data_IF_461928143321
#
_entry.id   IF_461928143321
#
_cell.length_a   1.000
_cell.length_b   1.000
_cell.length_c   1.000
_cell.angle_alpha   90.00
_cell.angle_beta   90.00
_cell.angle_gamma   90.00
#
_symmetry.space_group_name_H-M   'P 1'
#
loop_
_entity.id
_entity.type
_entity.pdbx_description
1 polymer ?
#
# COMPACT_ATOMS: atom_id res chain seq x y z
N UNK A 1 8.02 22.52 -20.15
CA UNK A 1 7.13 22.65 -19.57
C UNK A 1 6.17 21.72 -20.49
N UNK A 2 6.60 20.39 -19.77
CA UNK A 2 6.01 18.72 -20.25
C UNK A 2 6.10 17.59 -19.18
N UNK A 3 7.30 18.05 -18.14
CA UNK A 3 7.38 17.43 -16.99
C UNK A 3 6.11 17.39 -16.28
N UNK A 4 5.38 18.94 -15.68
CA UNK A 4 4.29 18.63 -15.01
C UNK A 4 3.03 18.19 -15.93
N UNK A 5 2.80 18.11 -16.76
CA UNK A 5 1.55 17.92 -16.93
C UNK A 5 1.69 15.91 -17.33
N UNK A 6 2.48 15.91 -17.27
CA UNK A 6 2.63 14.23 -16.89
C UNK A 6 2.75 13.93 -15.77
N UNK A 7 2.98 14.68 -14.69
CA UNK A 7 2.70 14.72 -13.39
C UNK A 7 1.33 14.64 -13.13
N UNK A 8 0.50 16.00 -13.34
CA UNK A 8 -0.55 15.87 -12.84
C UNK A 8 -1.54 14.87 -13.49
N UNK A 9 -1.08 14.63 -14.95
CA UNK A 9 -1.84 12.85 -15.39
C UNK A 9 -1.49 12.09 -14.54
N UNK A 10 -0.80 11.95 -13.84
CA UNK A 10 -0.13 10.69 -12.93
C UNK A 10 -1.10 10.94 -11.98
N UNK A 11 -1.03 11.41 -11.04
CA UNK A 11 -2.06 11.77 -9.90
C UNK A 11 -3.50 11.66 -10.05
N UNK A 12 -3.99 12.54 -11.11
CA UNK A 12 -5.40 11.77 -11.29
C UNK A 12 -5.65 9.93 -12.05
N UNK A 13 -4.53 9.76 -12.04
CA UNK A 13 -4.69 8.63 -12.70
C UNK A 13 -4.55 7.21 -11.52
N UNK A 14 -3.43 7.87 -10.80
CA UNK A 14 -3.54 6.97 -9.30
C UNK A 14 -4.65 6.70 -8.66
N UNK A 15 -5.63 8.41 -8.43
CA UNK A 15 -6.93 8.30 -7.93
C UNK A 15 -8.30 7.62 -8.59
N UNK A 16 -7.99 7.80 -9.80
CA UNK A 16 -9.10 6.94 -10.95
C UNK A 16 -8.64 5.39 -10.55
N UNK A 17 -7.88 4.66 -10.59
CA UNK A 17 -7.23 3.10 -9.92
C UNK A 17 -7.59 3.46 -9.04
N UNK A 18 -7.59 3.84 -7.93
CA UNK A 18 -7.51 3.63 -6.28
C UNK A 18 -9.16 3.45 -6.17
N UNK A 19 -10.33 4.59 -6.79
CA UNK A 19 -11.81 4.38 -6.67
C UNK A 19 -12.22 3.29 -7.61
N UNK A 20 -11.68 3.02 -8.52
CA UNK A 20 -11.67 1.60 -9.32
C UNK A 20 -11.20 0.29 -8.39
N UNK A 21 -10.20 0.17 -7.94
CA UNK A 21 -10.06 -0.81 -6.68
C UNK A 21 -10.96 -0.32 -5.84
N UNK A 22 -11.70 0.27 -5.06
CA UNK A 22 -12.80 0.38 -4.04
C UNK A 22 -13.99 -0.02 -4.75
N UNK A 23 -14.38 0.31 -6.29
CA UNK A 23 -15.69 0.01 -6.40
C UNK A 23 -15.57 -1.73 -7.09
N UNK A 24 -14.43 -2.12 -7.22
CA UNK A 24 -14.41 -3.55 -7.59
C UNK A 24 -14.02 -4.47 -6.44
N UNK A 25 -13.73 -4.18 -5.45
CA UNK A 25 -13.90 -4.41 -4.19
C UNK A 25 -15.43 -4.46 -3.36
N UNK A 26 -16.03 -3.57 -3.77
CA UNK A 26 -17.52 -3.12 -3.17
C UNK A 26 -18.25 -4.02 -4.15
N UNK A 27 -18.30 -4.80 -5.21
CA UNK A 27 -18.37 -5.44 -6.32
C UNK A 27 -17.81 -6.97 -6.13
N UNK A 28 -16.68 -7.15 -5.22
CA UNK A 28 -16.85 -8.67 -4.98
C UNK A 28 -15.64 -9.03 -5.69
N UNK A 29 -14.92 -8.07 -6.86
CA UNK A 29 -14.24 -8.95 -7.73
C UNK A 29 -12.59 -8.38 -7.48
N UNK A 30 -12.17 -9.13 -6.29
CA UNK A 30 -10.71 -9.10 -5.49
C UNK A 30 -9.72 -8.84 -6.48
N UNK A 31 -9.99 -9.57 -8.33
CA UNK A 31 -9.10 -9.87 -9.04
C UNK A 31 -8.75 -8.79 -9.49
N UNK A 32 -10.29 -8.31 -10.22
CA UNK A 32 -9.60 -7.10 -10.81
C UNK A 32 -9.25 -5.64 -9.56
N UNK A 33 -9.56 -5.52 -8.26
CA UNK A 33 -8.93 -4.83 -7.56
C UNK A 33 -7.60 -4.68 -7.36
N UNK A 34 -7.22 -6.03 -7.09
CA UNK A 34 -5.72 -6.63 -7.05
C UNK A 34 -5.21 -5.49 -7.88
N UNK A 35 -5.58 -6.00 -9.04
CA UNK A 35 -4.77 -5.06 -10.31
C UNK A 35 -4.84 -3.94 -10.45
N UNK A 36 -5.93 -3.18 -10.09
CA UNK A 36 -5.93 -1.73 -9.93
C UNK A 36 -5.16 -1.17 -8.99
N UNK A 37 -4.92 -1.60 -7.77
CA UNK A 37 -3.79 -0.95 -6.86
C UNK A 37 -2.78 -1.17 -7.34
N UNK A 38 -2.48 -2.42 -8.07
CA UNK A 38 -0.76 -3.03 -8.44
C UNK A 38 -0.37 -1.74 -9.47
N UNK A 39 -1.59 -1.33 -10.31
CA UNK A 39 -1.49 -0.62 -11.38
C UNK A 39 -0.88 1.48 -10.72
N UNK A 40 -2.13 1.15 -9.42
CA UNK A 40 -1.65 2.49 -8.95
C UNK A 40 -0.29 2.37 -8.07
N UNK A 41 -0.17 1.61 -7.29
CA UNK A 41 1.01 1.08 -6.60
C UNK A 41 2.56 1.34 -7.93
N UNK A 42 2.40 1.06 -8.70
CA UNK A 42 3.55 1.28 -9.82
C UNK A 42 3.54 2.45 -10.62
N UNK A 43 2.36 3.31 -10.74
CA UNK A 43 2.79 4.80 -11.13
C UNK A 43 3.23 5.48 -9.39
N UNK A 44 2.65 5.40 -7.95
CA UNK A 44 2.53 6.21 -7.34
C UNK A 44 4.75 5.77 -6.67
N UNK A 45 5.08 4.66 -6.81
CA UNK A 45 6.40 4.41 -6.85
C UNK A 45 7.33 5.24 -7.96
N UNK A 46 6.82 5.30 -8.94
CA UNK A 46 7.40 6.09 -10.26
C UNK A 46 8.11 7.37 -9.81
N UNK A 47 6.70 8.29 -9.02
CA UNK A 47 6.74 9.31 -8.97
C UNK A 47 7.36 9.78 -7.45
N UNK A 48 7.65 8.59 -5.88
CA UNK A 48 8.33 8.49 -5.06
C UNK A 48 9.77 8.53 -5.20
N UNK A 49 9.98 7.85 -6.44
CA UNK A 49 11.67 7.57 -7.09
C UNK A 49 12.14 8.79 -7.68
N UNK A 50 11.22 9.97 -8.44
CA UNK A 50 11.31 10.94 -8.99
C UNK A 50 11.75 11.84 -7.90
N UNK A 51 10.76 11.88 -6.94
CA UNK A 51 10.77 12.87 -5.86
C UNK A 51 11.09 11.86 -4.40
N UNK A 52 11.75 11.62 -3.97
CA UNK A 52 12.41 11.04 -2.81
C UNK A 52 12.63 11.52 -1.49
N UNK A 53 12.55 13.05 -1.36
CA UNK A 53 12.67 14.10 0.00
C UNK A 53 10.33 13.96 0.28
N UNK A 54 9.69 13.82 -0.85
CA UNK A 54 8.52 13.65 -0.38
C UNK A 54 7.74 12.73 0.30
N UNK A 55 7.35 13.04 1.88
CA UNK A 55 6.85 12.40 2.42
C UNK A 55 5.78 11.25 2.56
N UNK A 56 5.11 12.51 1.49
CA UNK A 56 3.62 12.32 1.34
C UNK A 56 3.73 11.35 0.02
N UNK A 57 4.08 11.21 -0.90
CA UNK A 57 4.40 10.07 -2.13
C UNK A 57 4.90 8.81 -1.52
N UNK A 58 5.73 8.68 -0.43
CA UNK A 58 6.08 7.79 0.15
C UNK A 58 4.84 6.94 1.26
N UNK A 59 4.10 8.00 1.75
CA UNK A 59 3.04 7.73 2.12
C UNK A 59 2.30 6.96 1.57
N UNK A 60 1.83 7.58 0.21
CA UNK A 60 0.55 6.70 -0.54
C UNK A 60 1.40 5.36 -1.20
N UNK A 61 2.54 5.13 -1.13
CA UNK A 61 3.17 3.67 -1.71
C UNK A 61 3.31 3.02 -0.60
N UNK A 62 3.07 3.36 0.80
CA UNK A 62 2.85 2.61 1.95
C UNK A 62 1.10 2.02 2.08
N UNK A 63 -0.06 2.92 2.12
CA UNK A 63 -1.18 3.50 1.73
C UNK A 63 -1.66 1.39 0.73
N UNK A 64 -1.26 1.82 -0.50
CA UNK A 64 -1.40 1.17 -1.77
C UNK A 64 -0.96 -0.10 -1.77
N UNK A 65 0.41 -0.19 -0.48
CA UNK A 65 0.93 -1.95 -0.06
C UNK A 65 0.16 -2.67 0.50
N UNK A 66 -0.80 -2.04 1.94
CA UNK A 66 -1.88 -1.90 2.94
C UNK A 66 -2.84 -2.46 2.36
N UNK A 67 -3.48 -1.87 0.76
CA UNK A 67 -4.52 -2.13 0.39
C UNK A 67 -4.67 -3.58 -0.09
N UNK A 68 -3.24 -4.09 -1.16
CA UNK A 68 -2.66 -5.09 -1.83
C UNK A 68 -2.75 -6.50 -0.80
N UNK A 69 -1.72 -5.78 0.57
CA UNK A 69 -1.67 -7.10 1.66
C UNK A 69 -3.32 -7.20 2.02
N UNK A 70 -4.04 -6.90 2.44
CA UNK A 70 -5.30 -7.20 3.04
C UNK A 70 -6.30 -7.83 1.44
N UNK A 71 -6.27 -7.61 0.40
CA UNK A 71 -6.39 -8.26 -0.41
C UNK A 71 -6.52 -9.79 -0.69
N UNK A 72 -4.86 -10.13 -0.65
CA UNK A 72 -4.23 -10.95 -1.01
C UNK A 72 -4.42 -11.77 0.94
N UNK A 73 -4.47 -11.04 1.44
CA UNK A 73 -4.45 -11.71 2.68
C UNK A 73 -5.82 -12.57 2.96
N UNK A 74 -7.27 -11.47 2.08
CA UNK A 74 -8.40 -11.91 2.07
C UNK A 74 -8.83 -13.33 1.14
N UNK A 75 -7.72 -13.21 0.18
CA UNK A 75 -7.73 -14.46 -0.83
C UNK A 75 -6.71 -15.47 -0.68
N UNK A 76 -6.31 -15.65 0.74
CA UNK A 76 -5.49 -16.71 1.76
C UNK A 76 -3.91 -16.75 0.99
N UNK A 77 -3.09 -15.96 0.08
CA UNK A 77 -2.16 -15.83 -0.40
C UNK A 77 -1.46 -14.74 1.31
N UNK A 78 -1.52 -15.80 1.80
CA UNK A 78 -0.85 -15.30 3.20
C UNK A 78 0.90 -14.51 3.21
N UNK A 79 1.58 -15.11 2.00
CA UNK A 79 2.80 -15.00 1.87
C UNK A 79 3.27 -14.10 0.63
N UNK A 80 2.35 -13.54 0.61
CA UNK A 80 2.05 -12.38 -1.05
C UNK A 80 1.53 -11.06 0.37
N UNK A 81 0.56 -11.32 1.45
CA UNK A 81 -0.29 -10.83 2.09
C UNK A 81 1.05 -9.63 2.78
N UNK A 82 1.80 -10.75 3.53
CA UNK A 82 3.16 -10.55 4.70
C UNK A 82 4.39 -9.54 3.82
N UNK A 83 4.44 -10.13 2.42
CA UNK A 83 5.68 -9.17 1.55
C UNK A 83 4.97 -7.71 1.72
N UNK A 84 3.90 -7.42 1.43
CA UNK A 84 3.44 -6.45 0.85
C UNK A 84 3.60 -5.49 2.69
N UNK A 85 3.10 -5.81 3.50
CA UNK A 85 2.97 -5.14 5.04
C UNK A 85 4.11 -5.09 5.59
N UNK A 86 5.11 -6.15 5.28
CA UNK A 86 6.33 -5.48 5.56
C UNK A 86 7.11 -4.38 4.92
N UNK A 87 6.85 -4.72 3.45
CA UNK A 87 7.29 -3.29 2.61
C UNK A 87 6.58 -1.73 3.01
N UNK A 88 5.68 -1.85 3.41
CA UNK A 88 4.36 -0.90 4.36
C UNK A 88 5.11 -0.39 5.08
N UNK A 89 5.46 -1.15 6.03
CA UNK A 89 5.56 -1.20 7.28
C UNK A 89 6.85 -0.43 7.58
N UNK A 90 8.30 -0.97 6.67
CA UNK A 90 9.42 -0.04 6.35
C UNK A 90 9.39 1.17 6.06
N UNK A 91 8.54 1.49 5.07
CA UNK A 91 8.51 2.89 4.67
C UNK A 91 8.07 3.84 5.93
N UNK A 92 6.78 3.28 6.10
CA UNK A 92 5.77 4.29 7.34
C UNK A 92 7.02 4.30 8.47
N UNK A 93 7.92 2.96 8.97
CA UNK A 93 9.05 3.41 9.72
C UNK A 93 10.09 4.44 9.61
N UNK A 94 10.58 4.80 8.60
CA UNK A 94 11.89 5.73 7.82
C UNK A 94 10.48 6.75 7.87
N UNK A 95 9.30 7.10 7.79
CA UNK A 95 8.52 8.58 7.31
C UNK A 95 8.69 8.84 9.28
N UNK A 96 8.08 8.18 10.01
CA UNK A 96 8.37 8.76 11.65
C UNK A 96 9.30 8.82 12.25
N UNK A 97 10.40 8.13 11.48
CA UNK A 97 11.77 8.48 12.37
C UNK A 97 12.33 10.06 11.64
N UNK A 98 11.60 10.34 10.27
CA UNK A 98 11.88 11.61 9.40
C UNK A 98 11.47 12.27 10.15
N UNK A 99 9.87 12.33 10.62
CA UNK A 99 9.13 12.91 11.28
C UNK A 99 8.46 12.61 12.53
N UNK A 100 9.42 12.77 13.62
CA UNK A 100 8.41 12.07 14.68
C UNK A 100 6.77 13.17 14.97
N UNK A 101 6.69 13.69 15.17
CA UNK A 101 5.74 15.02 15.58
C UNK A 101 4.44 14.48 14.94
N UNK A 102 4.60 14.05 13.81
CA UNK A 102 3.62 13.28 13.03
C UNK A 102 2.30 11.93 13.42
N UNK A 103 1.47 12.20 14.08
CA UNK A 103 1.15 11.32 14.74
C UNK A 103 0.15 10.28 13.91
N UNK A 104 0.05 10.71 12.83
CA UNK A 104 -0.60 10.06 11.57
C UNK A 104 0.94 8.89 11.15
N UNK A 105 1.73 9.38 11.44
CA UNK A 105 3.42 8.21 10.69
C UNK A 105 3.32 7.47 11.96
N UNK A 106 3.21 7.23 13.15
CA UNK A 106 3.19 6.64 13.83
C UNK A 106 1.82 5.62 13.96
N UNK A 107 1.04 5.94 13.25
CA UNK A 107 -0.19 5.26 13.59
C UNK A 107 -0.33 4.76 12.48
N UNK A 108 0.24 4.83 11.25
CA UNK A 108 0.12 3.44 9.64
C UNK A 108 1.45 2.87 10.72
N UNK A 109 2.84 3.41 11.41
CA UNK A 109 3.82 1.99 11.76
C UNK A 109 3.08 0.91 12.64
N UNK A 110 2.20 1.36 13.23
CA UNK A 110 1.01 0.50 14.28
C UNK A 110 0.35 -0.09 13.11
N UNK A 111 -0.54 0.21 12.66
CA UNK A 111 -1.41 -0.61 11.59
C UNK A 111 -0.80 -2.05 10.75
N UNK A 112 0.72 -1.12 10.50
CA UNK A 112 1.69 -2.38 9.88
C UNK A 112 2.17 -3.23 10.90
N UNK A 113 2.21 -3.20 11.87
CA UNK A 113 3.00 -3.57 13.27
C UNK A 113 1.78 -4.93 13.13
N UNK A 114 0.42 -4.30 13.30
CA UNK A 114 -1.29 -5.02 13.51
C UNK A 114 -1.15 -6.60 12.42
N UNK A 115 -1.17 -5.83 11.56
CA UNK A 115 -1.38 -6.95 10.05
C UNK A 115 -0.26 -7.81 9.96
N UNK A 116 0.86 -7.22 9.85
CA UNK A 116 2.31 -8.74 10.03
C UNK A 116 1.42 -9.65 11.33
N UNK A 117 1.30 -9.18 12.25
CA UNK A 117 1.04 -9.67 13.34
C UNK A 117 0.14 -11.12 13.41
N UNK A 118 -1.18 -10.64 12.11
CA UNK A 118 -2.41 -11.20 12.28
C UNK A 118 -1.85 -12.31 11.01
N UNK A 119 -1.09 -11.62 10.30
CA UNK A 119 -0.72 -12.64 8.78
C UNK A 119 0.31 -13.62 9.35
N UNK A 120 0.86 -13.35 10.18
CA UNK A 120 1.83 -14.29 11.14
C UNK A 120 1.14 -15.30 11.72
N UNK A 121 0.04 -15.19 12.56
CA UNK A 121 -1.13 -16.19 13.10
C UNK A 121 -1.50 -16.83 12.39
N UNK A 122 -1.99 -16.61 11.13
CA UNK A 122 -2.56 -16.86 10.32
C UNK A 122 -1.66 -18.15 9.37
N UNK A 123 -0.53 -17.70 9.32
CA UNK A 123 0.45 -18.95 8.84
C UNK A 123 0.82 -20.03 9.71
N UNK A 124 1.24 -19.55 10.77
CA UNK A 124 0.89 -20.32 12.12
C UNK A 124 -0.14 -21.89 12.26
N UNK A 125 -0.79 -21.36 12.22
CA UNK A 125 -2.43 -21.80 12.22
C UNK A 125 -2.75 -22.70 11.16
N UNK A 126 -2.07 -22.42 10.10
CA UNK A 126 -2.68 -23.30 8.76
C UNK A 126 -1.76 -24.35 8.75
N UNK A 127 -0.73 -24.21 9.42
CA UNK A 127 0.31 -25.42 9.23
C UNK A 127 -0.40 -26.76 10.55
N UNK A 128 -1.16 -26.61 11.42
CA UNK A 128 -1.67 -27.39 12.29
C UNK A 128 -2.85 -28.45 11.81
N UNK A 129 -3.12 -28.59 10.20
CA UNK A 129 -3.68 -29.45 9.75
C UNK A 129 -3.50 -30.22 8.72
#
# INVERSE_FOLDING_TARGET
MEAADDIVSHHDRIAALDEQGDALLTEGDRAGALKAYEESLALTRRLAADDPDNGDLARDVSVSLERIGDIRFAGGDRAGALRAYEESLEIARRLAADDPGDARLARDASVGLDRIGNAYAAVATGRAR
#
